data_IF_121283615541
#
_entry.id   IF_121283615541
#
_cell.length_a   1.000
_cell.length_b   1.000
_cell.length_c   1.000
_cell.angle_alpha   90.00
_cell.angle_beta   90.00
_cell.angle_gamma   90.00
#
_symmetry.space_group_name_H-M   'P 1'
#
loop_
_entity.id
_entity.type
_entity.pdbx_description
1 polymer ?
#
# COMPACT_ATOMS: atom_id res chain seq x y z
N UNK A 1 -16.41 -53.11 13.40
CA UNK A 1 -16.75 -52.14 15.23
C UNK A 1 -16.79 -50.55 13.85
N UNK A 2 -17.55 -50.01 13.82
CA UNK A 2 -17.83 -48.51 12.87
C UNK A 2 -17.72 -47.58 13.91
N UNK A 3 -16.71 -46.47 13.95
CA UNK A 3 -16.38 -45.29 14.53
C UNK A 3 -17.14 -44.26 13.33
N UNK A 4 -18.28 -43.62 14.23
CA UNK A 4 -18.75 -42.41 12.88
C UNK A 4 -17.91 -41.17 13.62
N UNK A 5 -17.45 -40.68 12.14
CA UNK A 5 -16.44 -39.47 12.17
C UNK A 5 -18.40 -38.26 12.76
N UNK A 6 -17.67 -37.16 13.58
CA UNK A 6 -18.38 -36.40 13.92
C UNK A 6 -18.15 -35.36 13.55
N UNK A 7 -18.23 -34.86 12.69
CA UNK A 7 -17.71 -33.34 11.65
C UNK A 7 -18.08 -32.23 13.14
N UNK A 8 -17.53 -31.37 13.84
CA UNK A 8 -17.96 -30.39 14.65
C UNK A 8 -19.17 -29.62 14.01
N UNK A 9 -20.51 -29.51 14.38
CA UNK A 9 -21.61 -28.61 14.22
C UNK A 9 -21.70 -27.30 14.08
N UNK A 10 -21.60 -26.45 13.05
CA UNK A 10 -21.71 -25.26 12.82
C UNK A 10 -22.76 -24.89 13.90
N UNK A 11 -22.05 -23.85 14.73
CA UNK A 11 -22.86 -23.09 15.87
C UNK A 11 -24.06 -22.06 15.08
N UNK A 12 -25.21 -22.29 15.46
CA UNK A 12 -26.17 -21.13 15.29
C UNK A 12 -26.08 -19.63 15.32
N UNK A 13 -25.80 -18.41 15.22
CA UNK A 13 -25.89 -17.06 16.01
C UNK A 13 -26.67 -17.30 16.77
N UNK A 14 -26.69 -17.10 18.07
CA UNK A 14 -27.57 -16.39 19.32
C UNK A 14 -28.10 -15.47 19.09
N UNK A 15 -29.46 -15.03 18.90
CA UNK A 15 -29.96 -14.08 18.51
C UNK A 15 -30.01 -12.94 19.99
N UNK A 16 -29.52 -12.09 19.77
CA UNK A 16 -29.26 -11.42 21.25
C UNK A 16 -30.68 -9.77 20.92
N UNK A 17 -31.13 -10.07 22.13
CA UNK A 17 -31.96 -8.77 22.10
C UNK A 17 -31.66 -7.75 22.68
N UNK A 18 -31.78 -6.23 21.72
CA UNK A 18 -31.61 -5.03 21.71
C UNK A 18 -30.72 -4.58 23.02
N UNK A 19 -31.39 -4.66 24.10
CA UNK A 19 -30.46 -4.67 25.82
C UNK A 19 -29.13 -5.12 25.68
N UNK A 20 -28.98 -6.38 25.30
CA UNK A 20 -27.83 -7.21 25.17
C UNK A 20 -26.74 -6.28 24.22
N UNK A 21 -27.65 -5.71 23.42
CA UNK A 21 -26.52 -4.52 22.55
C UNK A 21 -25.92 -3.40 23.71
N UNK A 22 -26.61 -3.07 24.39
CA UNK A 22 -26.55 -1.76 25.27
C UNK A 22 -25.15 -1.88 26.37
N UNK A 23 -24.76 -3.34 26.33
CA UNK A 23 -23.49 -3.47 26.84
C UNK A 23 -22.20 -3.67 26.66
N UNK A 24 -22.46 -3.56 25.03
CA UNK A 24 -21.10 -3.53 23.88
C UNK A 24 -21.12 -2.06 23.92
N UNK A 25 -20.11 -1.23 23.47
CA UNK A 25 -19.73 0.32 23.69
C UNK A 25 -19.42 0.36 22.44
N UNK A 26 -20.31 0.76 21.83
CA UNK A 26 -20.49 0.99 19.80
C UNK A 26 -19.22 1.71 20.04
N UNK A 27 -18.28 1.05 18.70
CA UNK A 27 -17.26 1.69 18.24
C UNK A 27 -17.53 3.29 17.34
N UNK A 28 -16.24 4.09 17.05
CA UNK A 28 -16.92 5.62 16.53
C UNK A 28 -17.61 5.04 15.14
N UNK A 29 -18.35 6.12 15.27
CA UNK A 29 -18.97 6.07 14.00
C UNK A 29 -18.53 5.95 12.56
N UNK A 30 -18.39 4.83 11.81
CA UNK A 30 -17.48 4.47 10.51
C UNK A 30 -17.83 5.67 9.92
N UNK A 31 -18.62 6.62 9.60
CA UNK A 31 -19.66 7.65 8.60
C UNK A 31 -18.31 8.63 9.04
N UNK A 32 -18.37 9.01 10.19
CA UNK A 32 -17.29 9.99 10.56
C UNK A 32 -16.15 9.90 10.56
N UNK A 33 -15.73 8.27 10.76
CA UNK A 33 -14.21 8.08 10.48
C UNK A 33 -13.53 8.14 9.25
N UNK A 34 -14.66 7.76 8.16
CA UNK A 34 -14.52 7.73 6.45
C UNK A 34 -14.29 9.30 6.06
N UNK A 35 -15.51 10.40 6.63
CA UNK A 35 -15.26 11.61 6.60
C UNK A 35 -14.13 12.43 6.86
N UNK A 36 -13.42 12.09 8.12
CA UNK A 36 -12.26 12.50 8.70
C UNK A 36 -11.11 11.74 7.68
N UNK A 37 -11.10 10.64 7.36
CA UNK A 37 -10.11 10.36 6.60
C UNK A 37 -9.83 11.10 5.43
N UNK A 38 -10.86 11.49 4.65
CA UNK A 38 -11.34 12.07 3.68
C UNK A 38 -10.75 13.60 3.26
N UNK A 39 -11.29 13.92 4.65
CA UNK A 39 -11.11 15.34 5.31
C UNK A 39 -9.37 15.77 5.18
N UNK A 40 -8.71 15.03 5.81
CA UNK A 40 -7.14 14.69 6.16
C UNK A 40 -6.35 14.56 4.95
N UNK A 41 -6.85 13.88 3.97
CA UNK A 41 -6.62 12.90 2.50
C UNK A 41 -6.19 14.33 1.37
N UNK A 42 -7.58 14.86 1.69
CA UNK A 42 -7.63 16.18 0.92
C UNK A 42 -6.62 17.35 1.15
N UNK A 43 -6.89 17.73 2.75
CA UNK A 43 -5.58 18.95 3.16
C UNK A 43 -4.39 18.27 2.89
N UNK A 44 -3.85 17.08 3.12
CA UNK A 44 -2.52 16.71 2.61
C UNK A 44 -1.47 17.10 1.56
N UNK A 45 -2.99 16.30 0.15
CA UNK A 45 -2.44 16.76 -1.00
C UNK A 45 -2.85 18.11 -1.53
N UNK A 46 -4.07 18.72 -1.22
CA UNK A 46 -4.26 20.19 -1.65
C UNK A 46 -3.39 21.04 -0.84
N UNK A 47 -2.66 21.03 0.02
CA UNK A 47 -1.40 21.80 0.76
C UNK A 47 -0.36 22.24 -0.10
N UNK A 48 0.20 20.59 -0.65
CA UNK A 48 1.32 20.52 -1.28
C UNK A 48 1.22 21.23 -2.73
N UNK A 49 -0.20 21.62 -3.40
CA UNK A 49 0.26 22.15 -4.41
C UNK A 49 -0.08 23.51 -4.28
N UNK A 50 -0.61 23.97 -3.47
CA UNK A 50 -0.48 25.65 -2.69
C UNK A 50 0.86 25.71 -1.96
N UNK A 51 1.26 25.28 -1.17
CA UNK A 51 2.59 25.21 -0.77
C UNK A 51 3.88 25.11 -1.49
N UNK A 52 4.72 26.47 -1.90
CA UNK A 52 6.15 26.07 -2.77
C UNK A 52 7.05 26.05 -2.12
N UNK A 53 7.13 25.46 -1.00
CA UNK A 53 8.16 24.90 0.52
C UNK A 53 8.57 23.72 0.45
N UNK A 54 9.27 23.17 -0.29
CA UNK A 54 9.93 21.64 -0.15
C UNK A 54 10.33 21.79 1.24
N UNK A 55 10.56 22.26 2.47
CA UNK A 55 10.80 22.16 3.53
C UNK A 55 9.83 21.70 4.29
N UNK A 56 8.81 21.96 4.10
CA UNK A 56 7.62 21.92 4.50
C UNK A 56 6.89 20.87 4.21
N UNK A 57 6.78 20.34 2.91
CA UNK A 57 6.68 18.81 2.48
C UNK A 57 7.38 17.67 3.12
N UNK A 58 9.32 18.05 3.22
CA UNK A 58 9.99 17.29 3.98
C UNK A 58 9.63 17.14 5.61
N UNK A 59 9.03 18.50 5.83
CA UNK A 59 9.15 18.61 7.64
C UNK A 59 7.18 18.22 7.97
N UNK A 60 6.39 17.81 6.76
CA UNK A 60 5.19 17.07 6.85
C UNK A 60 5.32 16.00 6.83
N UNK A 61 6.16 15.02 5.85
CA UNK A 61 6.84 13.89 5.84
C UNK A 61 7.19 13.38 6.82
N UNK A 62 8.35 14.18 7.51
CA UNK A 62 8.87 13.67 8.67
C UNK A 62 7.93 13.83 9.69
N UNK A 63 6.56 14.72 10.22
CA UNK A 63 6.33 14.56 11.21
C UNK A 63 5.20 13.29 11.06
N UNK A 64 4.89 13.70 10.12
CA UNK A 64 4.01 12.07 9.89
C UNK A 64 4.44 10.81 9.89
N UNK A 65 6.11 10.79 9.70
CA UNK A 65 6.96 9.53 10.10
C UNK A 65 7.36 9.53 12.18
N UNK A 66 7.45 10.50 12.83
CA UNK A 66 7.71 10.82 13.73
C UNK A 66 6.64 10.92 14.78
N UNK A 67 5.25 11.24 14.47
CA UNK A 67 3.95 11.32 15.92
C UNK A 67 2.83 11.42 15.27
N UNK A 68 2.18 11.66 13.97
CA UNK A 68 1.16 11.61 13.02
C UNK A 68 0.91 10.41 11.74
N UNK A 69 1.24 10.35 11.28
CA UNK A 69 0.44 9.48 10.14
C UNK A 69 0.76 8.23 10.78
N UNK A 70 1.47 7.49 11.59
CA UNK A 70 0.16 5.88 11.64
C UNK A 70 -1.04 6.27 12.47
N UNK A 71 -1.24 7.26 12.75
CA UNK A 71 -2.33 7.30 13.52
C UNK A 71 -3.89 7.97 12.45
N UNK A 72 -3.47 8.45 11.66
CA UNK A 72 -4.39 9.36 10.39
C UNK A 72 -4.00 7.84 8.95
N UNK A 73 -3.02 7.16 9.05
CA UNK A 73 -3.13 6.13 8.16
C UNK A 73 -3.70 4.97 8.39
N UNK A 74 -3.68 4.65 9.90
CA UNK A 74 -4.51 3.58 10.32
C UNK A 74 -6.11 3.99 9.86
N UNK A 75 -6.60 5.36 10.07
CA UNK A 75 -7.62 5.54 9.72
C UNK A 75 -7.89 5.53 8.38
N UNK A 76 -6.70 5.15 7.46
CA UNK A 76 -7.38 5.33 5.73
C UNK A 76 -6.78 3.83 5.24
N UNK A 77 -6.31 2.73 6.40
CA UNK A 77 -6.03 1.92 6.07
C UNK A 77 -7.86 1.14 5.59
N UNK A 78 -9.01 1.69 6.55
CA UNK A 78 -10.16 1.25 6.54
C UNK A 78 -10.51 1.31 5.06
N UNK A 79 -10.21 2.79 4.49
CA UNK A 79 -10.86 3.17 3.28
C UNK A 79 -10.54 2.48 2.04
N UNK A 80 -12.39 2.67 0.78
CA UNK A 80 -11.90 2.03 0.05
C UNK A 80 -10.37 1.98 -0.95
N UNK A 81 -10.18 1.08 -1.50
CA UNK A 81 -8.50 0.83 -2.30
C UNK A 81 -8.73 1.97 -3.48
N UNK A 82 -9.71 2.11 -3.96
CA UNK A 82 -9.81 3.58 -5.27
C UNK A 82 -10.40 4.32 -4.46
N UNK A 83 -10.29 4.96 -3.54
CA UNK A 83 -10.37 6.83 -2.83
C UNK A 83 -9.32 6.84 -2.91
N UNK A 84 -8.80 8.72 -2.63
CA UNK A 84 -7.90 9.17 -2.01
C UNK A 84 -7.42 8.70 -0.85
N UNK A 85 -7.90 8.64 -0.26
CA UNK A 85 -7.63 8.13 1.13
C UNK A 85 -6.94 6.48 1.03
N UNK A 86 -7.49 5.46 0.49
CA UNK A 86 -6.98 4.34 0.34
C UNK A 86 -5.67 4.64 -0.61
N UNK A 87 -5.36 5.30 -1.50
CA UNK A 87 -4.29 5.36 -2.43
C UNK A 87 -2.95 6.27 -1.54
N UNK A 88 -3.18 6.97 -0.62
CA UNK A 88 -2.55 7.43 0.21
C UNK A 88 -2.09 6.62 1.21
N UNK A 89 -2.40 5.73 1.63
CA UNK A 89 -2.37 4.56 2.56
C UNK A 89 -1.48 3.88 1.78
N UNK A 90 -1.58 3.11 0.53
CA UNK A 90 -0.90 2.24 0.04
C UNK A 90 0.42 3.12 -0.68
N UNK A 91 0.94 4.35 -0.78
CA UNK A 91 1.64 4.77 -0.94
C UNK A 91 2.67 4.73 0.73
N UNK A 92 1.78 5.06 1.73
CA UNK A 92 2.75 4.84 2.81
C UNK A 92 3.05 3.42 3.31
N UNK A 93 2.22 2.93 3.04
CA UNK A 93 2.17 0.99 3.13
C UNK A 93 3.39 0.54 2.65
N UNK A 94 3.71 1.21 1.14
CA UNK A 94 4.60 0.38 0.31
C UNK A 94 5.95 1.05 1.00
N UNK A 95 6.00 2.43 1.16
CA UNK A 95 7.26 2.96 1.64
C UNK A 95 7.84 2.58 2.78
N UNK A 96 6.94 2.43 3.69
CA UNK A 96 7.15 1.29 4.94
C UNK A 96 7.80 0.19 4.87
N UNK A 97 7.01 -0.94 3.63
CA UNK A 97 7.67 -1.66 3.67
C UNK A 97 9.03 -2.44 3.07
N UNK A 98 9.46 -0.70 2.22
CA UNK A 98 10.60 -0.90 1.71
C UNK A 98 11.71 -0.29 2.80
N UNK A 99 11.27 0.73 3.79
CA UNK A 99 12.28 1.20 4.64
C UNK A 99 12.14 -0.26 5.60
N UNK A 100 11.30 -1.40 6.01
CA UNK A 100 11.93 -2.43 6.87
C UNK A 100 12.55 -3.34 6.49
N UNK A 101 13.03 -3.59 4.90
CA UNK A 101 13.43 -5.15 4.25
C UNK A 101 14.03 -4.41 3.21
N UNK A 102 14.86 -3.28 3.12
CA UNK A 102 15.18 -2.56 1.33
C UNK A 102 15.76 -3.46 0.82
N UNK A 103 17.19 -4.60 1.23
CA UNK A 103 17.74 -4.97 0.60
C UNK A 103 16.98 -6.30 -0.08
N UNK A 104 15.77 -6.87 0.69
CA UNK A 104 14.90 -7.60 -0.05
C UNK A 104 14.32 -7.18 -1.04
N UNK A 105 13.77 -6.28 -0.81
CA UNK A 105 13.31 -5.32 -2.08
C UNK A 105 14.41 -4.76 -3.41
N UNK A 106 15.24 -4.50 -2.78
CA UNK A 106 16.32 -4.63 -4.03
C UNK A 106 16.82 -5.36 -4.66
N UNK A 107 16.61 -6.44 -4.08
CA UNK A 107 16.52 -8.22 -4.48
C UNK A 107 15.67 -8.08 -5.29
N UNK A 108 14.53 -8.27 -5.20
CA UNK A 108 13.33 -8.56 -5.99
C UNK A 108 13.29 -7.61 -6.84
N UNK A 109 13.65 -6.24 -6.98
CA UNK A 109 13.46 -5.01 -8.10
C UNK A 109 14.72 -5.81 -9.11
N UNK A 110 15.77 -5.84 -8.63
CA UNK A 110 16.78 -6.43 -9.57
C UNK A 110 16.79 -7.51 -10.27
N UNK A 111 16.14 -8.68 -9.68
CA UNK A 111 15.29 -9.99 -10.58
C UNK A 111 14.42 -9.60 -11.38
N UNK A 112 13.34 -8.35 -11.26
CA UNK A 112 12.57 -8.03 -12.15
C UNK A 112 12.76 -7.22 -12.79
N UNK A 113 13.37 -5.88 -13.09
CA UNK A 113 13.80 -5.18 -13.76
C UNK A 113 14.33 -5.43 -15.15
N UNK A 114 14.81 -6.56 -15.66
CA UNK A 114 15.10 -6.97 -16.88
C UNK A 114 14.09 -7.18 -17.71
N UNK A 115 13.28 -8.06 -16.92
CA UNK A 115 11.75 -8.36 -17.95
C UNK A 115 10.77 -7.26 -17.79
N UNK A 116 10.84 -6.26 -17.07
CA UNK A 116 9.64 -5.38 -17.15
C UNK A 116 10.82 -4.03 -17.44
N UNK A 117 10.62 -3.96 -19.16
CA UNK A 117 11.13 -2.36 -19.46
C UNK A 117 10.75 -0.73 -19.13
N UNK A 118 9.37 -1.05 -19.51
CA UNK A 118 8.29 0.11 -19.32
C UNK A 118 8.40 0.12 -17.83
N UNK A 119 7.78 -0.29 -16.97
CA UNK A 119 7.64 0.14 -15.40
C UNK A 119 9.26 0.63 -15.05
N UNK A 120 10.23 -0.01 -15.46
CA UNK A 120 11.81 0.00 -15.00
C UNK A 120 11.39 1.77 -15.57
N UNK A 121 11.64 2.22 -16.44
CA UNK A 121 11.42 3.27 -16.82
C UNK A 121 10.77 4.28 -16.53
N UNK A 122 9.27 4.14 -16.25
CA UNK A 122 8.00 4.33 -15.23
C UNK A 122 8.39 4.75 -13.69
N UNK A 123 9.09 3.65 -13.34
CA UNK A 123 9.56 3.72 -11.87
C UNK A 123 10.54 5.14 -11.79
N UNK A 124 11.41 5.47 -12.83
CA UNK A 124 12.18 6.37 -12.73
C UNK A 124 13.29 6.35 -11.75
N UNK A 125 13.97 5.09 -11.62
CA UNK A 125 15.16 4.46 -10.70
C UNK A 125 16.38 4.92 -11.61
N UNK A 126 17.31 5.14 -10.85
CA UNK A 126 18.94 5.69 -11.48
C UNK A 126 19.62 3.94 -11.31
N UNK A 127 20.05 4.06 -12.22
CA UNK A 127 21.34 2.41 -11.72
C UNK A 127 22.47 2.30 -11.44
N UNK A 128 23.07 2.59 -10.34
CA UNK A 128 22.75 1.02 -9.78
C UNK A 128 21.93 0.75 -8.32
N UNK A 129 21.05 0.12 -8.66
CA UNK A 129 20.25 -0.53 -7.51
C UNK A 129 20.63 -1.62 -6.13
N UNK A 130 21.18 -0.43 -5.21
CA UNK A 130 20.95 -0.97 -3.94
C UNK A 130 19.90 -0.72 -3.06
N UNK A 131 20.20 -1.22 -1.85
CA UNK A 131 18.77 -1.07 -0.86
C UNK A 131 18.89 1.01 -0.78
N UNK A 132 19.84 1.31 -0.62
CA UNK A 132 19.83 2.84 -0.48
C UNK A 132 18.95 3.51 -1.81
N UNK A 133 19.34 3.22 -2.87
CA UNK A 133 18.97 3.63 -3.51
C UNK A 133 16.87 3.67 -4.20
N UNK A 134 16.85 2.11 -3.47
CA UNK A 134 15.40 1.73 -3.30
C UNK A 134 14.61 3.02 -2.74
N UNK A 135 15.39 3.06 -1.33
CA UNK A 135 14.88 3.92 -0.05
C UNK A 135 14.80 5.45 -0.61
N UNK A 136 15.78 5.79 -1.21
CA UNK A 136 15.73 7.61 -1.85
C UNK A 136 14.64 7.40 -2.49
N UNK A 137 14.70 6.45 -3.60
CA UNK A 137 13.55 6.55 -4.68
C UNK A 137 11.61 6.21 -3.37
N UNK A 138 11.67 5.60 -2.76
CA UNK A 138 10.49 5.66 -2.18
C UNK A 138 10.02 7.06 -1.23
N UNK A 139 11.05 7.45 -1.14
CA UNK A 139 11.20 8.91 -0.33
C UNK A 139 11.12 10.07 -1.39
N UNK A 140 11.63 9.68 -2.77
CA UNK A 140 11.55 10.64 -3.77
C UNK A 140 9.88 11.01 -4.75
N UNK A 141 9.76 9.59 -4.35
CA UNK A 141 8.22 9.30 -4.96
C UNK A 141 6.93 10.03 -4.40
N UNK A 142 6.92 9.63 -2.92
CA UNK A 142 6.44 10.08 -1.67
C UNK A 142 6.64 11.77 -1.59
N UNK A 143 7.15 12.31 -1.65
CA UNK A 143 7.47 13.81 -1.40
C UNK A 143 6.96 14.31 -2.79
N UNK A 144 7.30 14.02 -4.01
CA UNK A 144 6.40 14.42 -5.52
C UNK A 144 5.11 14.26 -5.19
N UNK A 145 4.65 13.37 -4.80
CA UNK A 145 3.11 13.17 -4.47
C UNK A 145 2.39 14.24 -3.63
N UNK A 146 3.25 15.02 -2.82
CA UNK A 146 3.08 16.05 -2.02
C UNK A 146 3.09 17.50 -2.43
N UNK A 147 4.23 17.50 -3.76
CA UNK A 147 4.54 18.77 -4.34
C UNK A 147 3.47 18.88 -5.71
N UNK A 148 2.61 18.22 -5.55
CA UNK A 148 1.70 18.22 -6.94
C UNK A 148 1.30 17.52 -7.82
N UNK A 149 2.36 16.38 -7.54
CA UNK A 149 2.60 15.39 -8.97
C UNK A 149 1.96 13.81 -8.31
N UNK A 150 1.14 13.79 -8.01
CA UNK A 150 0.26 13.13 -6.93
C UNK A 150 0.09 11.91 -7.86
N UNK A 151 -0.63 11.83 -9.22
CA UNK A 151 -1.18 10.90 -10.23
C UNK A 151 0.38 10.23 -10.74
N UNK A 152 1.49 10.92 -11.00
CA UNK A 152 2.88 10.63 -11.44
C UNK A 152 3.53 9.39 -10.18
N UNK A 153 2.90 10.26 -9.03
CA UNK A 153 3.58 9.44 -7.58
C UNK A 153 2.96 8.10 -7.65
N UNK A 154 2.08 7.81 -7.82
CA UNK A 154 0.83 6.36 -8.04
C UNK A 154 1.96 5.98 -9.55
N UNK A 155 1.53 6.25 -10.31
CA UNK A 155 1.91 5.81 -11.69
C UNK A 155 3.35 4.97 -11.52
N UNK A 156 4.22 5.78 -10.33
CA UNK A 156 5.91 5.13 -10.37
C UNK A 156 5.78 4.19 -9.06
N UNK A 157 4.60 4.35 -8.07
CA UNK A 157 4.66 3.25 -7.29
C UNK A 157 4.22 2.19 -7.69
N UNK A 158 3.04 2.43 -8.96
CA UNK A 158 2.68 1.08 -9.08
C UNK A 158 3.79 0.61 -10.34
N UNK A 159 4.15 1.19 -11.38
CA UNK A 159 4.89 0.52 -12.40
C UNK A 159 6.48 -0.25 -10.93
N UNK A 160 6.80 0.17 -9.88
CA UNK A 160 7.66 -0.29 -9.18
C UNK A 160 7.06 -1.33 -8.49
N UNK A 161 5.77 -1.83 -7.80
CA UNK A 161 4.82 -2.82 -7.28
C UNK A 161 5.16 -4.00 -8.61
N UNK A 162 4.72 -3.80 -10.15
CA UNK A 162 4.79 -4.25 -11.09
C UNK A 162 6.09 -5.47 -11.04
N UNK A 163 7.00 -4.43 -11.29
CA UNK A 163 8.79 -4.97 -11.35
C UNK A 163 9.43 -6.27 -9.47
N UNK A 164 8.71 -5.45 -8.79
CA UNK A 164 9.01 -6.36 -7.32
C UNK A 164 8.07 -7.49 -7.65
N UNK A 165 6.59 -7.65 -8.03
CA UNK A 165 6.15 -8.81 -8.07
C UNK A 165 6.57 -9.75 -9.34
N UNK A 166 7.40 -9.15 -10.41
CA UNK A 166 7.84 -10.03 -11.38
C UNK A 166 9.29 -10.88 -10.57
N UNK A 167 10.11 -9.89 -9.66
CA UNK A 167 11.37 -10.36 -9.07
C UNK A 167 11.00 -11.54 -8.03
N UNK A 168 9.62 -11.25 -7.49
CA UNK A 168 9.49 -12.45 -6.51
C UNK A 168 8.66 -13.61 -6.86
N UNK A 169 7.66 -13.28 -8.32
CA UNK A 169 8.06 -14.55 -9.16
C UNK A 169 8.81 -15.58 -9.20
N UNK A 170 9.77 -14.80 -9.90
CA UNK A 170 11.72 -15.36 -10.61
C UNK A 170 12.25 -16.04 -9.24
N UNK A 171 11.53 -15.68 -7.80
CA UNK A 171 12.35 -15.78 -6.66
C UNK A 171 11.54 -17.34 -6.27
N UNK A 172 10.54 -17.04 -6.55
CA UNK A 172 9.66 -18.36 -6.33
C UNK A 172 9.55 -19.36 -6.57
N UNK A 173 9.80 -19.68 -8.07
CA UNK A 173 10.19 -20.76 -9.03
C UNK A 173 11.30 -20.97 -8.61
N UNK A 174 12.38 -20.19 -8.43
CA UNK A 174 14.14 -20.70 -8.05
C UNK A 174 13.58 -21.53 -7.06
N UNK A 175 12.65 -21.26 -5.85
CA UNK A 175 12.96 -21.76 -4.44
C UNK A 175 11.63 -23.18 -4.68
N UNK A 176 10.71 -23.69 -5.94
CA UNK A 176 9.81 -24.56 -5.99
C UNK A 176 10.53 -25.57 -5.28
N UNK A 177 11.35 -26.01 -5.77
CA UNK A 177 11.95 -27.63 -5.47
C UNK A 177 12.90 -27.75 -4.07
N UNK A 178 13.29 -26.74 -3.39
CA UNK A 178 13.71 -26.64 -2.03
C UNK A 178 12.83 -26.17 -1.27
N UNK A 179 12.03 -24.92 -1.02
CA UNK A 179 11.07 -24.86 -0.25
C UNK A 179 9.66 -24.46 -0.88
N UNK A 180 8.94 -25.26 -1.27
CA UNK A 180 7.55 -24.92 -1.73
C UNK A 180 6.45 -24.18 -1.13
N UNK A 181 6.45 -24.22 0.36
CA UNK A 181 5.88 -23.52 1.48
C UNK A 181 6.69 -21.78 1.34
N UNK A 182 8.10 -21.40 1.21
CA UNK A 182 8.31 -20.18 0.76
C UNK A 182 8.11 -19.76 -0.80
N UNK A 183 8.17 -20.61 -1.67
CA UNK A 183 7.76 -20.19 -2.97
C UNK A 183 6.40 -19.91 -3.55
N UNK A 184 5.09 -20.70 -2.32
CA UNK A 184 3.79 -20.32 -2.19
C UNK A 184 3.88 -19.26 -1.75
N UNK A 185 4.08 -18.78 -0.59
CA UNK A 185 3.98 -17.51 0.06
C UNK A 185 4.29 -16.42 -1.28
N UNK A 186 5.56 -16.59 -2.00
CA UNK A 186 6.16 -15.12 -2.83
C UNK A 186 5.22 -15.25 -4.40
N UNK A 187 4.68 -16.10 -4.50
CA UNK A 187 3.67 -15.87 -5.56
C UNK A 187 2.56 -15.58 -5.00
N UNK A 188 1.74 -15.39 -3.75
CA UNK A 188 0.73 -14.87 -2.76
C UNK A 188 1.09 -13.37 -3.03
N UNK A 189 2.51 -12.89 -2.35
CA UNK A 189 3.04 -11.59 -2.32
C UNK A 189 2.93 -10.88 -3.72
N UNK A 190 3.28 -11.64 -4.98
CA UNK A 190 3.50 -11.34 -5.73
C UNK A 190 2.16 -10.82 -6.65
N UNK A 191 1.02 -11.74 -6.32
CA UNK A 191 -0.09 -11.42 -6.90
C UNK A 191 -0.77 -9.97 -5.86
N UNK A 192 -0.39 -9.76 -4.51
CA UNK A 192 -0.92 -9.05 -4.05
C UNK A 192 -0.30 -7.28 -4.39
N UNK A 193 0.77 -7.59 -4.55
CA UNK A 193 1.38 -6.80 -5.73
C UNK A 193 0.78 -5.80 -6.84
N UNK A 194 0.84 -7.02 -7.41
CA UNK A 194 0.09 -6.64 -9.42
C UNK A 194 -1.54 -6.51 -8.71
N UNK A 195 -2.10 -6.24 -7.61
CA UNK A 195 -3.13 -6.13 -7.36
C UNK A 195 -3.12 -4.61 -6.43
N UNK A 196 -2.63 -4.26 -6.09
CA UNK A 196 -1.58 -2.56 -5.61
C UNK A 196 -1.57 -2.09 -6.29
N UNK A 197 -0.87 -2.50 -7.75
CA UNK A 197 0.03 -1.68 -8.80
C UNK A 197 -1.93 -1.07 -9.70
N UNK A 198 -2.48 -1.92 -9.89
CA UNK A 198 -3.87 -1.89 -10.98
C UNK A 198 -4.50 -0.85 -10.04
N UNK A 199 -5.15 -0.93 -8.32
CA UNK A 199 -5.35 0.30 -7.75
C UNK A 199 -4.86 1.44 -7.78
N UNK A 200 -3.45 1.79 -7.43
CA UNK A 200 -2.84 2.74 -8.32
C UNK A 200 -2.72 3.28 -9.59
N UNK A 201 -2.53 2.56 -10.10
CA UNK A 201 -3.21 2.78 -11.67
C UNK A 201 -4.18 3.84 -11.41
N UNK A 202 -5.71 2.86 -11.39
CA UNK A 202 -6.61 3.09 -11.58
C UNK A 202 -6.85 4.83 -11.08
N UNK A 203 -6.42 5.22 -9.42
CA UNK A 203 -6.56 6.07 -8.92
C UNK A 203 -5.90 7.07 -9.19
N UNK A 204 -4.60 7.22 -9.77
CA UNK A 204 -4.02 8.46 -10.83
C UNK A 204 -4.81 8.38 -12.21
N UNK A 205 -5.53 7.47 -12.78
CA UNK A 205 -5.94 7.80 -13.86
C UNK A 205 -7.26 8.79 -13.02
N UNK A 206 -8.45 8.37 -12.31
CA UNK A 206 -9.45 9.18 -11.08
C UNK A 206 -8.73 10.30 -10.50
N UNK A 207 -7.17 10.60 -10.41
CA UNK A 207 -7.11 11.70 -9.98
C UNK A 207 -6.94 12.85 -10.77
N UNK A 208 -6.32 12.19 -12.58
CA UNK A 208 -6.87 13.03 -13.50
C UNK A 208 -7.82 13.73 -13.91
N UNK A 209 -8.60 12.85 -13.61
CA UNK A 209 -10.18 13.42 -14.36
C UNK A 209 -10.73 14.48 -13.19
N UNK A 210 -10.73 14.38 -11.65
CA UNK A 210 -10.79 14.72 -10.64
C UNK A 210 -12.07 14.21 -10.32
N UNK A 211 -12.14 13.06 -10.10
CA UNK A 211 -12.95 11.99 -9.39
C UNK A 211 -12.56 11.04 -8.64
N UNK A 212 -10.97 11.45 -8.17
CA UNK A 212 -10.61 10.35 -6.85
C UNK A 212 -11.35 11.02 -5.75
N UNK A 213 -11.89 10.36 -5.36
CA UNK A 213 -12.63 10.95 -3.76
C UNK A 213 -12.36 9.83 -2.17
#
# INVERSE_FOLDING_TARGET
>A
MSESNSMPRHHKPKPLAPVDFANFPGGADPARVSEAAHLAAQALVHHGRESTDPEVTRRLVELADQQGVEAVAEMWAESPARSLPGALWRLYALRAAIQQNPERVAAFYSAGKDVAQVSKVVAGVAEPLGADEVRAMADTILSGAFEGEFDVALERFAAFCRVVALGQTNHADSSEASNGNRATMLTRNARQLVRTAEDLEHSAAAWRRGELD
#
